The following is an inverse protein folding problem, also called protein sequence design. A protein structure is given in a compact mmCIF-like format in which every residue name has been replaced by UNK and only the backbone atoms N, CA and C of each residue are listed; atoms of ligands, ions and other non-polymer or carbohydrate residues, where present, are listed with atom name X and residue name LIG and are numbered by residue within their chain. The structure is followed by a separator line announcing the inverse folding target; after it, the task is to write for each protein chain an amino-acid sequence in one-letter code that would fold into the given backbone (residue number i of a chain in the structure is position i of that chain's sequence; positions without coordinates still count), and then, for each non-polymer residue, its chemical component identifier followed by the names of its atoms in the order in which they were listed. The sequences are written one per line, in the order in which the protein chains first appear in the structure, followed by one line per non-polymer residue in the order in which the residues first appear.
data_IF_906679870825
#
_entry.id   IF_906679870825
#
_cell.length_a   1.000
_cell.length_b   1.000
_cell.length_c   1.000
_cell.angle_alpha   90.00
_cell.angle_beta   90.00
_cell.angle_gamma   90.00
#
_symmetry.space_group_name_H-M   'P 1'
#
loop_
_entity.id
_entity.type
_entity.pdbx_description
1 polymer ?
#
# COMPACT_ATOMS: atom_id res chain seq x y z
N UNK A 1 -15.74 7.99 -2.61
CA UNK A 1 -14.85 6.60 -2.64
C UNK A 1 -14.87 5.99 -4.35
N UNK A 2 -14.09 6.32 -4.71
CA UNK A 2 -13.61 5.48 -6.16
C UNK A 2 -13.35 3.79 -5.48
N UNK A 3 -14.72 3.31 -6.29
CA UNK A 3 -14.64 1.21 -5.92
C UNK A 3 -13.66 0.93 -6.82
N UNK A 4 -12.71 0.53 -6.54
CA UNK A 4 -11.00 -0.24 -7.46
C UNK A 4 -11.75 -1.34 -7.55
N UNK A 5 -11.78 -1.80 -9.09
CA UNK A 5 -12.64 -3.10 -10.00
C UNK A 5 -11.97 -4.40 -9.40
N UNK A 6 -10.91 -4.50 -8.79
CA UNK A 6 -10.01 -6.00 -8.46
C UNK A 6 -9.61 -6.04 -7.68
N UNK A 7 -10.01 -5.27 -5.79
CA UNK A 7 -9.26 -5.39 -4.76
C UNK A 7 -7.46 -5.08 -5.40
N UNK A 8 -7.08 -4.24 -5.69
CA UNK A 8 -5.92 -3.65 -5.90
C UNK A 8 -5.52 -2.80 -4.88
N UNK A 9 -5.07 -2.97 -3.83
CA UNK A 9 -4.32 -1.74 -2.99
C UNK A 9 -3.22 -1.58 -2.59
N UNK A 10 -2.76 0.15 -3.19
CA UNK A 10 -1.21 -0.13 -3.54
C UNK A 10 -1.04 1.68 -2.82
N UNK A 11 0.15 1.30 -1.70
CA UNK A 11 0.30 2.34 -1.28
C UNK A 11 1.54 3.00 -2.37
N UNK A 12 1.71 4.25 -2.29
CA UNK A 12 2.79 5.00 -2.55
C UNK A 12 2.66 6.09 -2.25
N UNK A 13 4.33 6.43 -2.13
CA UNK A 13 4.59 7.89 -1.40
C UNK A 13 5.92 8.02 -2.29
N UNK A 14 6.50 9.73 -2.48
CA UNK A 14 6.98 10.77 -3.32
C UNK A 14 7.59 9.53 -4.27
N UNK A 15 6.43 9.31 -5.57
CA UNK A 15 6.38 8.62 -6.27
C UNK A 15 6.55 6.93 -6.65
N UNK A 16 7.15 6.58 -5.50
CA UNK A 16 7.39 5.08 -5.19
C UNK A 16 6.63 3.99 -4.60
N UNK A 17 6.41 3.06 -5.37
CA UNK A 17 5.64 2.22 -4.75
C UNK A 17 6.15 1.21 -3.61
N UNK A 18 5.90 1.79 -1.85
CA UNK A 18 5.93 1.24 -0.99
C UNK A 18 4.98 0.32 -0.64
N UNK A 19 3.98 -0.14 -0.89
CA UNK A 19 3.07 -0.98 -0.45
C UNK A 19 2.57 -1.69 -1.89
N UNK A 20 1.95 -2.87 -1.90
CA UNK A 20 1.42 -3.40 -3.32
C UNK A 20 0.70 -4.58 -2.11
N UNK A 21 -0.65 -4.93 -1.90
CA UNK A 21 -1.83 -5.56 -1.32
C UNK A 21 -1.87 -7.23 -2.36
N UNK A 22 -1.55 -6.51 -3.85
CA UNK A 22 -1.97 -7.52 -4.90
C UNK A 22 -0.39 -8.52 -4.50
N UNK A 23 0.46 -7.52 -4.52
CA UNK A 23 2.22 -8.63 -4.36
C UNK A 23 2.03 -9.50 -2.96
N UNK A 24 1.22 -8.81 -2.11
CA UNK A 24 1.82 -9.78 -0.81
C UNK A 24 0.76 -10.36 -0.09
N UNK A 25 -0.48 -9.69 -0.41
CA UNK A 25 -1.70 -10.98 -0.37
C UNK A 25 -2.16 -10.15 0.52
N UNK A 26 -2.37 -9.41 1.62
CA UNK A 26 -2.72 -8.61 2.49
C UNK A 26 -2.91 -7.39 3.03
N UNK A 27 -3.27 -7.03 3.21
CA UNK A 27 -3.37 -5.29 4.14
C UNK A 27 -2.14 -5.48 4.73
N UNK A 28 -1.36 -4.03 4.67
CA UNK A 28 -0.28 -3.38 5.31
C UNK A 28 -0.73 -3.64 7.04
N UNK A 29 0.09 -3.95 8.05
CA UNK A 29 -0.17 -3.17 9.13
C UNK A 29 -0.01 -1.58 9.10
N UNK A 30 -0.77 -0.57 10.53
CA UNK A 30 -0.48 0.45 10.37
C UNK A 30 1.20 0.38 10.41
N UNK A 31 1.74 0.27 11.50
CA UNK A 31 3.33 0.16 11.73
C UNK A 31 3.88 0.10 10.87
N UNK A 32 3.61 -0.54 9.80
CA UNK A 32 4.31 -1.36 8.48
C UNK A 32 4.42 0.22 7.63
N UNK A 33 3.50 0.64 7.48
CA UNK A 33 2.96 1.50 6.53
C UNK A 33 4.39 3.49 7.29
N UNK A 34 4.02 3.34 8.33
CA UNK A 34 4.34 4.50 8.51
C UNK A 34 6.17 3.99 8.71
N UNK A 35 6.62 2.99 8.99
CA UNK A 35 7.85 2.67 8.99
C UNK A 35 8.71 3.06 7.32
N UNK A 36 7.83 2.25 6.74
CA UNK A 36 7.70 2.72 5.00
C UNK A 36 7.91 4.47 4.71
N UNK A 37 7.64 5.02 4.98
CA UNK A 37 7.40 6.74 5.36
C UNK A 37 8.39 7.58 5.89
N UNK A 38 8.67 7.23 6.76
CA UNK A 38 9.64 7.50 7.38
C UNK A 38 11.46 7.60 6.99
N UNK A 39 11.85 6.90 5.96
CA UNK A 39 12.80 6.22 5.28
C UNK A 39 12.94 7.57 3.96
#
# INVERSE_FOLDING_TARGET
MIKGKNGIFDVVADENLIFSKHKVGRFPDDEEVIKLLQK
#
